data_IF_318006446568
#
_entry.id   IF_318006446568
#
_cell.length_a   1.000
_cell.length_b   1.000
_cell.length_c   1.000
_cell.angle_alpha   90.00
_cell.angle_beta   90.00
_cell.angle_gamma   90.00
#
_symmetry.space_group_name_H-M   'P 1'
#
loop_
_entity.id
_entity.type
_entity.pdbx_description
1 polymer ?
#
# COMPACT_ATOMS: atom_id res chain seq x y z
N UNK A 1 24.08 22.18 -10.72
CA UNK A 1 24.50 22.01 -9.35
C UNK A 1 26.05 22.91 -9.31
N UNK A 2 26.67 23.62 -10.61
CA UNK A 2 27.74 23.89 -10.27
C UNK A 2 27.77 25.71 -10.21
N UNK A 3 26.46 26.19 -10.38
CA UNK A 3 26.10 27.98 -9.85
C UNK A 3 25.62 27.75 -8.73
N UNK A 4 25.76 26.29 -7.66
CA UNK A 4 25.39 26.55 -6.53
C UNK A 4 26.52 27.03 -5.22
N UNK A 5 28.30 26.44 -5.95
CA UNK A 5 28.84 26.88 -4.86
C UNK A 5 29.00 26.06 -3.54
N UNK A 6 28.70 24.54 -4.00
CA UNK A 6 28.36 23.73 -3.19
C UNK A 6 29.52 23.07 -2.65
N UNK A 7 30.21 23.65 -1.52
CA UNK A 7 30.91 22.94 -1.00
C UNK A 7 31.15 22.10 0.54
N UNK A 8 31.04 20.68 0.30
CA UNK A 8 30.74 19.46 0.99
C UNK A 8 32.33 18.56 1.17
N UNK A 9 32.33 17.93 2.09
CA UNK A 9 33.36 16.74 2.70
C UNK A 9 34.13 16.13 1.16
N UNK A 10 32.76 15.43 0.74
CA UNK A 10 33.38 14.87 -0.29
C UNK A 10 33.34 15.83 -2.20
N UNK A 11 34.10 15.94 -2.47
CA UNK A 11 34.17 16.61 -4.01
C UNK A 11 33.09 15.89 -4.97
N UNK A 12 32.33 16.67 -5.43
CA UNK A 12 31.60 16.30 -6.71
C UNK A 12 32.17 15.92 -7.58
N UNK A 13 32.12 15.16 -8.45
CA UNK A 13 32.84 15.11 -10.13
C UNK A 13 32.26 15.96 -10.82
N UNK A 14 32.75 16.28 -12.42
CA UNK A 14 32.52 16.73 -13.13
C UNK A 14 31.15 17.09 -13.55
N UNK A 15 31.30 15.40 -13.63
CA UNK A 15 29.76 15.00 -14.50
C UNK A 15 28.67 15.31 -13.93
N UNK A 16 28.78 14.62 -12.17
CA UNK A 16 27.75 15.40 -10.94
C UNK A 16 27.41 17.05 -10.80
N UNK A 17 28.22 17.46 -10.79
CA UNK A 17 27.75 18.97 -11.00
C UNK A 17 26.75 19.61 -11.98
N UNK A 18 26.88 18.75 -13.19
CA UNK A 18 25.88 19.16 -14.30
C UNK A 18 24.26 18.73 -13.80
N UNK A 19 24.04 17.86 -12.58
CA UNK A 19 22.89 17.68 -12.37
C UNK A 19 21.48 19.02 -12.14
N UNK A 20 20.54 18.84 -12.51
CA UNK A 20 19.53 19.92 -12.28
C UNK A 20 18.87 19.45 -10.75
N UNK A 21 17.91 20.83 -10.37
CA UNK A 21 16.89 20.25 -9.55
C UNK A 21 15.83 18.83 -9.94
N UNK A 22 15.67 19.21 -11.04
CA UNK A 22 14.57 18.02 -11.53
C UNK A 22 15.39 16.65 -11.49
N UNK A 23 16.90 16.56 -11.84
CA UNK A 23 17.48 15.14 -11.38
C UNK A 23 17.41 14.66 -10.05
N UNK A 24 17.64 15.97 -9.39
CA UNK A 24 17.64 15.62 -7.61
C UNK A 24 16.32 15.31 -7.29
N UNK A 25 15.20 16.06 -7.32
CA UNK A 25 14.06 15.83 -6.90
C UNK A 25 13.20 14.54 -7.49
N UNK A 26 13.74 13.77 -8.81
CA UNK A 26 13.18 12.63 -8.87
C UNK A 26 14.24 11.17 -8.84
N UNK A 27 15.66 11.69 -7.92
CA UNK A 27 16.21 10.69 -7.65
C UNK A 27 17.12 10.24 -8.83
N UNK A 28 17.36 10.86 -9.70
CA UNK A 28 18.38 10.85 -10.88
C UNK A 28 19.48 11.89 -11.03
N UNK A 29 19.89 12.67 -9.73
CA UNK A 29 21.14 13.38 -9.94
C UNK A 29 22.24 12.73 -10.42
N UNK A 30 22.66 11.22 -10.23
CA UNK A 30 23.74 10.97 -10.88
C UNK A 30 24.63 10.70 -10.06
N UNK A 31 24.79 11.07 -8.53
CA UNK A 31 25.30 11.77 -7.25
C UNK A 31 25.35 10.41 -6.46
N UNK A 32 26.10 9.89 -6.53
CA UNK A 32 26.38 8.50 -5.31
C UNK A 32 27.53 8.80 -3.82
N UNK A 33 27.29 10.17 -3.12
CA UNK A 33 28.06 10.55 -2.21
C UNK A 33 26.98 10.24 -1.05
N UNK A 34 27.85 10.17 0.22
CA UNK A 34 27.36 9.73 1.43
C UNK A 34 26.11 10.68 1.60
N UNK A 35 24.82 10.97 2.61
CA UNK A 35 23.71 11.24 2.92
C UNK A 35 24.19 11.27 4.48
N UNK A 36 23.72 12.44 4.83
CA UNK A 36 23.84 12.23 6.50
C UNK A 36 22.90 11.47 7.45
N UNK A 37 22.05 10.55 6.77
CA UNK A 37 21.26 9.74 7.42
C UNK A 37 21.08 8.60 6.20
N UNK A 38 20.68 7.17 7.06
CA UNK A 38 20.63 6.15 6.55
C UNK A 38 19.10 5.85 5.56
N UNK A 39 18.70 4.61 5.38
CA UNK A 39 17.33 4.24 5.16
C UNK A 39 17.28 4.75 3.40
N UNK A 40 18.28 4.67 2.37
CA UNK A 40 18.61 4.82 1.67
C UNK A 40 18.87 3.63 0.60
N UNK A 41 18.68 3.79 -0.75
CA UNK A 41 19.38 2.38 -1.79
C UNK A 41 20.94 2.74 -2.43
N UNK A 42 21.94 3.69 -1.34
CA UNK A 42 22.60 3.91 -1.74
C UNK A 42 23.62 2.72 -2.15
N UNK A 43 23.57 1.77 -1.08
CA UNK A 43 24.40 0.25 -1.67
C UNK A 43 24.19 -0.47 -3.12
N UNK A 44 22.80 0.06 -3.74
CA UNK A 44 22.90 -0.53 -5.02
C UNK A 44 23.50 0.43 -6.06
N UNK A 45 24.13 1.48 -5.24
CA UNK A 45 24.49 2.71 -6.42
C UNK A 45 25.83 2.02 -7.62
N UNK A 46 25.59 2.42 -8.98
CA UNK A 46 26.45 2.09 -9.42
C UNK A 46 28.27 3.08 -9.17
N UNK A 47 29.42 2.36 -9.85
CA UNK A 47 30.60 3.19 -9.85
C UNK A 47 30.41 5.04 -9.98
N UNK A 48 30.73 5.75 -9.13
CA UNK A 48 30.37 7.28 -9.17
C UNK A 48 31.09 7.60 -10.43
N UNK A 49 30.35 8.83 -10.98
CA UNK A 49 31.12 9.41 -12.48
C UNK A 49 30.75 8.15 -13.84
N UNK A 50 29.58 7.27 -13.92
CA UNK A 50 29.59 6.01 -14.76
C UNK A 50 28.37 6.30 -15.89
N UNK A 51 27.47 7.00 -14.71
CA UNK A 51 26.33 7.60 -15.07
C UNK A 51 25.83 8.93 -15.11
N UNK A 52 24.86 10.00 -16.52
CA UNK A 52 24.71 11.12 -16.60
C UNK A 52 23.85 11.44 -15.58
N UNK A 53 23.64 12.82 -15.21
CA UNK A 53 22.51 13.24 -14.48
C UNK A 53 21.35 12.83 -15.16
N UNK A 54 20.18 12.27 -14.88
CA UNK A 54 18.59 11.84 -15.44
C UNK A 54 18.64 10.77 -16.11
N UNK A 55 19.97 9.65 -16.55
CA UNK A 55 20.17 8.38 -16.94
C UNK A 55 19.72 7.21 -15.82
N UNK A 56 20.12 6.99 -14.55
CA UNK A 56 20.11 6.23 -13.97
C UNK A 56 19.30 7.04 -12.31
N UNK A 57 17.83 5.96 -12.54
CA UNK A 57 17.28 6.08 -10.88
C UNK A 57 17.71 5.43 -9.88
N UNK A 58 17.99 6.45 -8.73
CA UNK A 58 17.67 5.32 -7.13
C UNK A 58 17.71 6.72 -6.22
N UNK A 59 16.83 5.58 -5.49
CA UNK A 59 16.23 6.45 -3.78
C UNK A 59 17.39 6.74 -3.12
N UNK A 60 17.89 7.93 -3.32
CA UNK A 60 19.09 8.08 -2.27
C UNK A 60 18.88 9.33 -1.64
N UNK A 61 19.27 9.39 -0.12
CA UNK A 61 18.71 10.64 0.57
C UNK A 61 19.41 11.96 0.59
N UNK A 62 20.97 12.04 0.01
CA UNK A 62 21.68 12.65 -0.45
C UNK A 62 20.93 13.73 -1.35
N UNK A 63 20.13 13.43 -1.98
CA UNK A 63 19.61 14.28 -3.75
C UNK A 63 18.40 15.01 -2.88
N UNK A 64 17.36 14.05 -1.62
CA UNK A 64 16.23 14.69 -0.84
C UNK A 64 16.98 15.80 -0.13
N UNK A 65 18.46 15.94 1.34
CA UNK A 65 18.55 16.71 1.37
C UNK A 65 19.85 17.62 0.77
N UNK A 66 20.06 17.60 -0.59
CA UNK A 66 20.38 18.45 -1.34
C UNK A 66 19.50 19.25 -2.03
N UNK A 67 18.05 18.81 -1.91
CA UNK A 67 16.74 19.34 -2.67
C UNK A 67 16.52 20.39 -1.20
N UNK A 68 16.15 20.43 -0.34
CA UNK A 68 15.88 20.91 1.10
C UNK A 68 17.42 22.40 0.96
N UNK A 69 18.51 21.88 0.53
CA UNK A 69 19.24 22.88 0.98
C UNK A 69 19.75 24.00 -0.32
N UNK A 70 19.44 23.35 -1.52
CA UNK A 70 18.83 24.41 -2.59
C UNK A 70 17.49 25.06 -2.21
N UNK A 71 16.64 24.45 -1.58
CA UNK A 71 15.89 25.46 -1.12
C UNK A 71 16.13 26.64 -0.27
N UNK A 72 16.45 26.25 1.01
CA UNK A 72 16.61 27.65 1.16
C UNK A 72 18.27 28.28 1.45
N UNK A 73 19.19 27.79 0.29
CA UNK A 73 19.97 28.52 -0.17
C UNK A 73 19.59 29.66 -0.86
N UNK A 74 18.64 29.73 -1.96
CA UNK A 74 18.29 30.42 -3.11
C UNK A 74 17.07 30.92 -2.62
N UNK A 75 16.25 30.65 -1.60
CA UNK A 75 15.16 31.41 -1.01
C UNK A 75 15.63 32.69 0.01
N UNK A 76 16.68 31.84 0.65
CA UNK A 76 17.21 32.46 2.20
C UNK A 76 16.34 32.12 3.09
N UNK A 77 15.00 31.34 3.20
CA UNK A 77 13.66 31.23 4.31
C UNK A 77 13.94 29.74 4.85
N UNK A 78 13.55 29.54 5.99
CA UNK A 78 13.59 28.22 6.54
C UNK A 78 12.19 27.42 5.87
N UNK A 79 12.38 25.82 5.61
CA UNK A 79 11.46 25.28 4.90
C UNK A 79 10.48 24.80 6.05
N UNK A 80 10.35 25.40 7.44
CA UNK A 80 9.55 24.90 7.80
C UNK A 80 8.42 26.54 8.19
N UNK A 81 8.91 27.01 8.36
CA UNK A 81 8.42 28.30 8.09
C UNK A 81 7.44 28.42 6.81
N UNK A 82 8.15 27.86 5.60
CA UNK A 82 7.59 28.08 4.30
C UNK A 82 6.54 26.82 4.35
N UNK A 83 6.59 25.81 4.84
CA UNK A 83 5.68 24.89 5.27
C UNK A 83 4.06 25.17 5.81
N UNK A 84 4.76 25.86 6.99
CA UNK A 84 4.04 26.49 8.07
C UNK A 84 3.12 27.89 7.40
N UNK A 85 3.10 28.99 6.56
CA UNK A 85 2.62 29.71 6.20
C UNK A 85 1.69 29.25 4.69
N UNK A 86 2.58 28.25 3.84
CA UNK A 86 2.03 28.16 2.76
C UNK A 86 1.12 27.05 2.56
N UNK A 87 1.27 26.01 3.62
CA UNK A 87 0.80 24.62 3.68
C UNK A 87 -0.23 24.82 5.67
N UNK A 88 0.30 24.43 6.51
CA UNK A 88 0.15 24.30 7.85
C UNK A 88 -1.48 24.74 8.15
N UNK A 89 -0.96 26.63 7.66
CA UNK A 89 -2.02 28.05 8.08
C UNK A 89 -3.14 27.78 6.64
N UNK A 90 -2.84 27.67 5.07
CA UNK A 90 -3.96 27.48 4.37
C UNK A 90 -5.08 26.51 4.76
N UNK A 91 -4.51 25.06 4.66
CA UNK A 91 -5.01 23.52 4.71
C UNK A 91 -5.54 23.49 6.26
N UNK A 92 -5.82 24.75 7.45
CA UNK A 92 -6.05 24.27 8.70
C UNK A 92 -5.56 23.00 9.05
N UNK A 93 -3.98 22.83 8.96
CA UNK A 93 -3.60 21.54 9.85
C UNK A 93 -3.70 21.72 11.53
N UNK A 94 -4.15 21.19 12.43
CA UNK A 94 -4.35 21.15 13.31
C UNK A 94 -3.15 21.16 14.72
N UNK A 95 -2.43 20.25 14.15
CA UNK A 95 -1.76 19.41 15.28
C UNK A 95 -0.20 19.80 14.72
N UNK A 96 -0.02 20.46 13.60
CA UNK A 96 1.12 21.07 12.83
C UNK A 96 1.91 21.95 14.22
N UNK A 97 2.83 21.88 14.65
CA UNK A 97 3.58 22.27 15.24
C UNK A 97 5.37 22.23 15.13
N UNK A 98 5.72 23.69 14.71
CA UNK A 98 6.61 24.48 14.18
C UNK A 98 7.92 23.80 15.34
N UNK A 99 7.86 23.82 16.52
CA UNK A 99 8.84 23.49 17.53
C UNK A 99 9.10 22.74 17.66
N UNK A 100 8.85 21.53 16.85
CA UNK A 100 9.04 19.90 17.07
C UNK A 100 9.20 19.67 15.39
N UNK A 101 9.74 20.54 14.84
CA UNK A 101 10.39 20.41 13.26
C UNK A 101 11.51 20.28 13.61
N UNK A 102 12.74 19.19 13.22
CA UNK A 102 13.89 19.77 13.52
C UNK A 102 15.08 18.84 12.07
N UNK A 103 15.89 19.49 11.56
CA UNK A 103 17.07 19.15 10.63
C UNK A 103 17.63 17.89 11.47
N UNK A 104 17.83 16.60 11.02
CA UNK A 104 19.02 15.45 11.62
C UNK A 104 19.80 15.16 10.72
N UNK A 105 21.13 14.14 11.16
CA UNK A 105 21.78 13.98 10.43
C UNK A 105 23.27 14.15 11.38
N UNK A 106 23.90 13.29 10.38
CA UNK A 106 25.58 13.04 10.76
C UNK A 106 26.46 13.74 10.23
N UNK A 107 26.54 15.18 10.68
CA UNK A 107 27.72 16.26 9.92
C UNK A 107 28.74 15.71 9.91
N UNK A 108 29.39 15.25 10.35
CA UNK A 108 30.76 14.45 9.73
C UNK A 108 30.70 13.35 8.60
N UNK A 109 29.40 12.91 8.14
CA UNK A 109 29.44 12.95 7.07
C UNK A 109 28.91 13.55 5.73
N UNK A 110 27.61 14.23 5.98
CA UNK A 110 27.59 15.32 4.54
C UNK A 110 27.06 16.46 5.74
N UNK A 111 27.20 17.51 5.12
CA UNK A 111 27.10 18.72 5.88
C UNK A 111 25.26 19.15 5.02
N UNK A 112 24.92 18.22 4.41
CA UNK A 112 23.22 18.55 4.22
C UNK A 112 22.55 17.48 5.23
N UNK A 113 21.66 18.10 6.19
CA UNK A 113 20.73 17.73 7.34
C UNK A 113 19.13 16.93 6.14
N UNK A 114 18.94 15.68 7.00
CA UNK A 114 17.89 15.37 6.24
C UNK A 114 16.58 16.89 6.52
N UNK A 115 15.83 16.85 6.01
CA UNK A 115 14.34 17.85 6.43
C UNK A 115 13.47 16.77 6.60
N UNK A 116 13.52 16.66 8.35
CA UNK A 116 12.67 15.66 8.52
C UNK A 116 11.07 16.62 9.03
N UNK A 117 10.10 16.07 8.49
CA UNK A 117 8.91 17.06 8.78
C UNK A 117 7.45 15.90 9.61
N UNK A 118 7.80 16.46 10.59
CA UNK A 118 6.45 16.04 11.47
C UNK A 118 4.99 16.30 11.74
N UNK A 119 4.05 15.72 10.72
CA UNK A 119 2.84 15.95 11.09
C UNK A 119 1.54 14.65 11.94
N UNK A 120 1.01 15.34 11.95
CA UNK A 120 -0.04 13.91 12.48
C UNK A 120 -0.71 13.35 12.09
N UNK A 121 -1.17 12.13 11.53
CA UNK A 121 -1.72 11.58 10.61
C UNK A 121 -3.46 12.22 9.83
N UNK A 122 -3.49 13.23 10.66
CA UNK A 122 -4.79 13.92 10.27
C UNK A 122 -4.14 15.25 9.37
N UNK A 123 -3.32 15.54 9.86
CA UNK A 123 -2.38 16.88 8.67
C UNK A 123 -1.52 16.16 7.35
N UNK A 124 -1.29 14.85 7.39
CA UNK A 124 -1.17 13.65 6.78
C UNK A 124 -1.93 13.93 5.28
N UNK A 125 -3.25 13.62 5.92
CA UNK A 125 -4.23 13.17 5.57
C UNK A 125 -4.81 14.66 4.97
N UNK A 126 -4.68 15.68 5.41
CA UNK A 126 -5.04 17.14 4.78
C UNK A 126 -3.57 17.40 3.17
N UNK A 127 -2.90 17.04 4.08
CA UNK A 127 -1.87 16.79 2.58
C UNK A 127 -2.45 15.70 1.13
N UNK A 128 -2.60 15.13 1.87
CA UNK A 128 -3.22 13.64 0.57
C UNK A 128 -4.07 14.63 -0.22
N UNK A 129 -5.50 15.00 0.69
CA UNK A 129 -6.94 15.50 0.10
C UNK A 129 -6.54 16.90 -0.64
N UNK A 130 -5.59 17.75 -0.10
CA UNK A 130 -4.98 18.64 -1.37
C UNK A 130 -4.17 18.26 -2.42
N UNK A 131 -3.75 16.97 -2.88
CA UNK A 131 -3.11 16.20 -3.85
C UNK A 131 -3.99 15.87 -4.62
N UNK A 132 -4.91 15.12 -3.83
CA UNK A 132 -6.11 14.73 -4.52
C UNK A 132 -6.83 15.35 -5.70
N UNK A 133 -6.94 16.64 -4.52
CA UNK A 133 -7.58 17.71 -5.45
C UNK A 133 -6.98 18.71 -6.43
N UNK A 134 -6.06 18.26 -6.90
CA UNK A 134 -5.34 18.43 -7.62
C UNK A 134 -4.75 19.99 -7.80
N UNK A 135 -4.57 20.53 -5.96
CA UNK A 135 -3.40 21.43 -5.53
C UNK A 135 -4.83 22.61 -4.87
N UNK A 136 -6.25 22.06 -5.26
CA UNK A 136 -7.35 23.25 -4.47
C UNK A 136 -7.44 22.59 -2.87
N UNK A 137 -7.93 23.47 -2.22
CA UNK A 137 -8.25 23.43 -0.96
C UNK A 137 -9.44 24.45 -0.40
N UNK A 138 -10.53 23.43 -0.37
CA UNK A 138 -11.78 24.52 -0.68
C UNK A 138 -11.95 25.41 -2.24
N UNK A 139 -12.30 26.39 -2.16
CA UNK A 139 -12.53 27.57 -3.42
C UNK A 139 -10.53 28.36 -3.76
N UNK A 140 -10.14 27.44 -2.65
CA UNK A 140 -8.65 28.28 -2.89
C UNK A 140 -7.50 26.98 -3.37
N UNK A 141 -6.55 27.60 -4.90
CA UNK A 141 -5.63 27.03 -5.01
C UNK A 141 -4.48 27.07 -4.39
N UNK A 142 -3.90 26.17 -3.84
CA UNK A 142 -2.43 26.28 -3.07
C UNK A 142 -1.29 25.96 -4.02
N UNK A 143 -1.92 24.76 -4.90
CA UNK A 143 -0.57 24.38 -5.66
C UNK A 143 -1.28 24.46 -7.09
N UNK A 144 -0.44 25.15 -8.20
CA UNK A 144 -0.93 24.59 -9.85
C UNK A 144 -1.05 23.26 -10.34
N UNK A 145 -2.58 23.43 -10.80
CA UNK A 145 -2.65 21.84 -11.23
C UNK A 145 -1.81 21.03 -11.73
N UNK A 146 -1.32 22.33 -12.70
CA UNK A 146 0.23 21.72 -14.00
C UNK A 146 1.40 21.04 -13.10
N UNK A 147 1.32 21.46 -12.07
CA UNK A 147 2.91 20.98 -11.15
C UNK A 147 2.37 19.93 -10.24
N UNK A 148 0.93 19.45 -9.82
CA UNK A 148 0.70 18.15 -9.44
C UNK A 148 0.60 17.34 -10.66
N UNK A 149 0.06 17.85 -11.67
CA UNK A 149 0.14 17.21 -12.87
C UNK A 149 2.06 16.21 -12.96
N UNK A 150 2.69 17.42 -13.05
CA UNK A 150 4.36 17.19 -13.06
C UNK A 150 4.90 16.19 -12.12
N UNK A 151 4.55 17.08 -10.91
CA UNK A 151 5.33 16.41 -10.22
C UNK A 151 4.63 14.25 -9.45
N UNK A 152 3.89 14.30 -10.28
CA UNK A 152 3.08 12.83 -10.04
C UNK A 152 2.91 12.14 -11.56
N UNK A 153 4.21 12.63 -12.37
CA UNK A 153 4.12 12.04 -13.90
C UNK A 153 5.60 11.51 -13.35
N UNK A 154 5.46 10.17 -14.31
CA UNK A 154 6.82 9.01 -14.28
C UNK A 154 7.89 9.35 -14.84
N UNK A 155 9.26 9.82 -13.74
CA UNK A 155 10.47 10.66 -14.49
C UNK A 155 11.34 9.00 -14.15
N UNK A 156 11.02 7.92 -14.18
CA UNK A 156 11.33 6.60 -13.73
C UNK A 156 10.20 5.49 -13.85
N UNK A 157 10.82 4.71 -15.11
CA UNK A 157 9.48 3.45 -14.71
C UNK A 157 9.76 2.31 -14.45
N UNK A 158 8.94 1.64 -14.24
CA UNK A 158 8.62 0.30 -13.51
C UNK A 158 10.01 -0.64 -13.91
N UNK A 159 10.04 -0.72 -15.35
CA UNK A 159 10.81 -1.31 -15.55
C UNK A 159 12.26 -0.97 -15.24
N UNK A 160 12.90 0.10 -15.14
CA UNK A 160 14.13 0.87 -14.70
C UNK A 160 14.04 0.44 -12.63
N UNK A 161 12.87 0.79 -12.19
CA UNK A 161 13.08 0.69 -10.75
C UNK A 161 13.10 -0.81 -10.15
N UNK A 162 12.34 -1.54 -11.30
CA UNK A 162 12.50 -3.17 -10.87
C UNK A 162 14.00 -3.64 -11.61
N UNK A 163 14.67 -3.20 -12.14
CA UNK A 163 16.10 -3.33 -12.64
C UNK A 163 16.99 -3.31 -11.42
N UNK A 164 16.44 -2.13 -10.56
CA UNK A 164 17.92 -1.30 -9.61
C UNK A 164 17.40 -2.48 -8.33
N UNK A 165 15.91 -2.20 -8.09
CA UNK A 165 14.94 -2.20 -6.73
C UNK A 165 14.27 -3.73 -6.82
N UNK A 166 14.18 -4.81 -7.39
CA UNK A 166 12.94 -5.27 -6.93
C UNK A 166 12.08 -6.38 -6.36
N UNK A 167 12.98 -5.82 -5.25
CA UNK A 167 12.16 -5.94 -3.84
C UNK A 167 11.14 -4.79 -3.52
N UNK A 168 10.93 -4.10 -4.44
CA UNK A 168 10.13 -2.83 -3.90
C UNK A 168 8.71 -3.34 -4.76
N UNK A 169 8.33 -4.36 -6.00
CA UNK A 169 7.59 -4.80 -5.85
C UNK A 169 6.68 -5.66 -4.82
N UNK A 170 5.13 -5.77 -5.02
CA UNK A 170 4.79 -6.48 -4.31
C UNK A 170 3.58 -7.22 -4.73
N UNK A 171 3.37 -7.99 -4.68
CA UNK A 171 2.37 -8.92 -5.44
C UNK A 171 2.24 -8.36 -6.88
N UNK A 172 1.32 -8.07 -7.19
CA UNK A 172 1.24 -7.16 -8.68
C UNK A 172 0.92 -5.38 -8.57
N UNK A 173 1.00 -5.28 -7.28
CA UNK A 173 1.86 -3.31 -7.09
C UNK A 173 3.13 -3.62 -8.03
N UNK A 174 3.21 -2.79 -8.80
CA UNK A 174 4.76 -2.50 -9.36
C UNK A 174 4.39 -1.01 -9.42
N UNK A 175 5.99 -0.72 -9.57
CA UNK A 175 6.09 1.26 -8.89
C UNK A 175 6.72 1.57 -9.81
N UNK A 176 6.08 2.84 -10.77
CA UNK A 176 6.98 4.06 -11.03
C UNK A 176 7.71 5.15 -10.05
N UNK A 177 8.33 6.37 -10.64
CA UNK A 177 8.76 7.49 -9.55
C UNK A 177 8.00 8.70 -9.97
N UNK A 178 7.98 9.67 -9.93
CA UNK A 178 7.41 11.20 -9.83
C UNK A 178 8.87 11.85 -9.85
N UNK A 179 8.42 13.27 -8.90
CA UNK A 179 8.98 13.97 -8.21
C UNK A 179 8.94 13.99 -7.07
N UNK A 180 9.70 13.00 -6.22
CA UNK A 180 9.83 12.08 -4.66
C UNK A 180 8.56 11.67 -4.42
N UNK A 181 7.43 11.39 -5.59
CA UNK A 181 6.41 10.39 -5.51
C UNK A 181 6.61 9.27 -6.10
N UNK A 182 6.20 7.78 -5.11
CA UNK A 182 5.96 6.61 -5.67
C UNK A 182 4.28 6.66 -6.22
N UNK A 183 4.85 6.14 -7.61
CA UNK A 183 3.53 6.02 -8.49
C UNK A 183 3.28 4.76 -8.69
N UNK A 184 1.67 4.24 -8.39
CA UNK A 184 1.31 3.52 -7.99
C UNK A 184 1.46 2.55 -9.40
N UNK A 185 1.67 1.04 -10.08
CA UNK A 185 1.12 0.71 -11.45
C UNK A 185 0.36 -0.60 -11.06
N UNK A 186 -0.37 -0.94 -11.58
CA UNK A 186 -1.32 -2.19 -11.28
C UNK A 186 -2.47 -2.34 -12.18
N UNK A 187 -2.10 -3.60 -13.26
CA UNK A 187 -2.58 -3.60 -14.67
C UNK A 187 -4.35 -4.81 -14.42
N UNK A 188 -4.20 -4.77 -12.92
CA UNK A 188 -5.37 -6.08 -12.29
C UNK A 188 -6.55 -4.89 -11.56
N UNK A 189 -5.97 -4.05 -10.90
CA UNK A 189 -6.50 -3.14 -9.76
C UNK A 189 -6.70 -2.24 -10.98
N UNK A 190 -8.10 -1.66 -11.21
CA UNK A 190 -8.36 -0.86 -11.83
C UNK A 190 -8.65 1.03 -10.69
N UNK A 191 -9.06 0.46 -9.59
CA UNK A 191 -9.23 1.32 -8.25
C UNK A 191 -7.48 1.89 -7.77
N UNK A 192 -6.52 1.39 -8.30
CA UNK A 192 -4.94 1.49 -8.37
C UNK A 192 -4.56 3.00 -9.34
N UNK A 193 -5.68 2.80 -10.43
CA UNK A 193 -5.25 3.97 -11.63
C UNK A 193 -4.78 5.44 -11.30
N UNK A 194 -3.46 5.29 -11.14
CA UNK A 194 -3.40 7.13 -11.17
C UNK A 194 -2.92 6.90 -10.03
N UNK A 195 -2.56 6.02 -8.39
CA UNK A 195 -2.64 5.79 -7.38
C UNK A 195 -1.16 6.33 -7.48
N UNK A 196 -1.05 7.36 -6.02
CA UNK A 196 0.19 7.35 -5.75
C UNK A 196 0.64 7.66 -4.64
N UNK A 197 2.00 7.84 -4.05
CA UNK A 197 2.28 8.03 -2.57
C UNK A 197 3.25 8.03 -2.15
N UNK A 198 3.20 9.39 -1.11
CA UNK A 198 4.38 9.90 -0.11
C UNK A 198 5.06 8.28 0.92
N UNK A 199 5.92 7.82 0.72
CA UNK A 199 6.11 6.61 2.00
C UNK A 199 7.50 7.30 2.18
N UNK A 200 7.51 6.87 3.58
CA UNK A 200 8.57 7.08 4.65
C UNK A 200 8.69 5.68 5.10
N UNK A 201 10.10 5.90 5.48
CA UNK A 201 10.68 4.64 6.75
C UNK A 201 9.62 4.05 7.90
N UNK A 202 10.14 2.95 8.00
CA UNK A 202 8.99 2.10 9.04
C UNK A 202 7.48 2.20 8.41
N UNK A 203 6.99 2.28 7.62
CA UNK A 203 5.75 2.29 7.16
C UNK A 203 4.61 3.51 6.75
N UNK A 204 4.66 4.37 7.58
CA UNK A 204 4.09 5.64 7.38
C UNK A 204 4.09 6.21 6.03
N UNK A 205 2.65 6.30 5.79
CA UNK A 205 2.18 6.91 4.06
C UNK A 205 1.39 7.66 3.74
N UNK A 206 1.47 8.55 2.87
CA UNK A 206 0.21 9.13 2.83
C UNK A 206 0.00 8.70 1.31
N UNK A 207 -1.09 7.65 0.77
CA UNK A 207 -1.88 7.06 -0.63
C UNK A 207 -3.37 8.31 -1.19
N UNK A 208 -2.32 8.61 -2.06
CA UNK A 208 -3.85 9.03 -2.52
C UNK A 208 -4.27 7.79 -4.02
N UNK A 209 -5.71 7.89 -4.00
CA UNK A 209 -6.42 7.15 -4.83
C UNK A 209 -7.39 7.72 -5.54
N UNK A 210 -7.20 8.42 -6.61
CA UNK A 210 -7.51 9.28 -7.43
C UNK A 210 -9.11 8.60 -8.15
N UNK A 211 -9.54 7.72 -8.40
CA UNK A 211 -10.49 6.58 -8.63
C UNK A 211 -11.22 6.18 -8.10
N UNK A 212 -10.67 6.10 -6.59
CA UNK A 212 -11.79 6.12 -4.73
C UNK A 212 -12.00 7.00 -4.47
N UNK A 213 -11.40 8.94 -4.86
CA UNK A 213 -11.66 9.64 -4.03
C UNK A 213 -11.16 9.65 -2.85
N UNK A 214 -10.33 9.20 -3.16
CA UNK A 214 -10.02 8.85 -1.39
C UNK A 214 -8.63 8.93 -0.71
N UNK A 215 -8.13 9.52 -0.02
CA UNK A 215 -7.02 9.11 0.50
C UNK A 215 -6.58 8.70 2.12
N UNK A 216 -5.48 7.64 1.80
CA UNK A 216 -5.19 7.00 3.25
C UNK A 216 -3.96 7.76 3.82
N UNK A 217 -3.98 7.79 5.33
CA UNK A 217 -2.69 8.63 5.44
C UNK A 217 -2.37 7.78 7.14
N UNK A 218 -1.56 6.96 7.01
CA UNK A 218 -0.67 6.13 7.94
C UNK A 218 0.41 5.99 8.35
N UNK A 219 0.37 6.42 9.89
CA UNK A 219 1.74 7.12 10.85
C UNK A 219 1.57 5.96 11.32
N UNK A 220 2.96 5.33 11.75
CA UNK A 220 3.17 4.01 12.67
C UNK A 220 4.61 4.52 13.49
N UNK A 221 4.61 4.20 14.84
CA UNK A 221 5.53 4.50 15.67
C UNK A 221 6.69 2.88 15.39
N UNK A 222 7.94 3.84 15.21
CA UNK A 222 9.20 2.50 15.47
C UNK A 222 9.16 1.71 16.35
N UNK A 223 8.51 2.03 18.09
CA UNK A 223 8.45 1.22 18.67
C UNK A 223 7.67 -0.23 18.62
N UNK A 224 7.02 -0.10 17.36
CA UNK A 224 5.69 -1.32 17.05
C UNK A 224 6.31 -2.41 16.13
N UNK A 225 7.81 -1.51 15.46
CA UNK A 225 8.64 -2.86 14.61
C UNK A 225 8.17 -3.20 13.72
N UNK A 226 6.81 -2.26 13.18
CA UNK A 226 5.96 -2.69 11.76
C UNK A 226 6.68 -1.95 10.40
N UNK A 227 7.14 -3.37 9.47
CA UNK A 227 7.92 -3.46 8.38
C UNK A 227 6.78 -2.46 7.24
N UNK A 228 7.51 -2.51 6.26
CA UNK A 228 6.92 -1.74 5.01
C UNK A 228 5.65 -2.97 4.62
N UNK A 229 5.46 -4.06 4.80
CA UNK A 229 4.54 -5.17 4.03
C UNK A 229 3.11 -4.83 4.29
N UNK A 230 2.85 -4.57 5.55
CA UNK A 230 1.45 -4.06 6.39
C UNK A 230 0.42 -2.88 5.13
N UNK A 231 1.26 -2.03 4.86
CA UNK A 231 0.46 -1.14 4.17
C UNK A 231 0.20 -1.38 2.69
N UNK A 232 0.82 -1.98 2.18
CA UNK A 232 0.22 -2.70 0.48
C UNK A 232 -1.00 -3.58 0.56
N UNK A 233 -0.87 -4.39 1.97
CA UNK A 233 -1.66 -5.30 2.59
C UNK A 233 -3.46 -4.30 2.21
N UNK A 234 -3.03 -3.57 3.34
CA UNK A 234 -4.34 -2.77 3.55
C UNK A 234 -5.01 -1.94 2.67
N UNK A 235 -4.08 -1.26 1.83
CA UNK A 235 -4.36 -0.62 0.28
C UNK A 235 -5.17 -1.90 -0.68
N UNK A 236 -4.56 -2.94 -0.66
CA UNK A 236 -5.42 -4.19 -1.33
C UNK A 236 -6.81 -4.82 -1.33
N UNK A 237 -6.94 -4.97 0.86
CA UNK A 237 -7.54 -4.88 1.30
C UNK A 237 -8.97 -3.56 0.98
N UNK A 238 -8.38 -2.58 0.93
CA UNK A 238 -9.63 -1.60 0.89
C UNK A 238 -9.91 -1.48 -0.32
N UNK A 239 -8.82 -1.51 -1.70
CA UNK A 239 -9.48 -1.95 -3.07
C UNK A 239 -10.34 -2.95 -3.14
N UNK A 240 -10.30 -4.31 -2.51
CA UNK A 240 -10.72 -5.45 -2.36
C UNK A 240 -12.52 -4.56 -1.88
N UNK A 241 -12.27 -3.94 -0.69
CA UNK A 241 -13.59 -3.60 -0.17
C UNK A 241 -14.17 -2.36 -0.57
N UNK A 242 -13.60 -1.90 -1.66
CA UNK A 242 -14.63 -0.79 -2.73
C UNK A 242 -14.63 -1.37 -3.93
N UNK A 243 -14.55 -2.68 -4.18
CA UNK A 243 -15.02 -3.31 -5.21
C UNK A 243 -16.31 -4.13 -4.80
N UNK A 244 -16.88 -3.35 -3.64
CA UNK A 244 -18.26 -3.05 -3.00
C UNK A 244 -19.44 -2.97 -3.93
N UNK A 245 -18.98 -2.13 -4.98
CA UNK A 245 -20.24 -1.92 -6.37
C UNK A 245 -20.85 -3.67 -6.59
N UNK A 246 -19.75 -5.02 -6.57
CA UNK A 246 -20.17 -6.05 -6.71
C UNK A 246 -20.21 -7.13 -5.28
N UNK A 247 -19.90 -6.30 -4.25
CA UNK A 247 -19.92 -7.21 -2.91
C UNK A 247 -21.68 -6.79 -2.33
N UNK A 248 -21.73 -5.06 -2.94
CA UNK A 248 -23.10 -4.29 -2.30
C UNK A 248 -24.02 -5.32 -3.32
N UNK A 249 -24.17 -5.26 -4.78
CA UNK A 249 -25.01 -5.94 -5.81
C UNK A 249 -25.07 -7.59 -5.12
N UNK A 250 -23.86 -8.31 -4.55
CA UNK A 250 -23.96 -9.57 -4.13
C UNK A 250 -24.89 -9.92 -3.07
N UNK A 251 -24.37 -8.51 -2.36
CA UNK A 251 -25.05 -8.82 -0.95
C UNK A 251 -27.04 -8.54 -1.14
N UNK A 252 -27.15 -7.72 -1.73
CA UNK A 252 -28.76 -7.24 -2.47
C UNK A 252 -28.70 -8.86 -2.83
N UNK A 253 -28.00 -9.42 -3.58
CA UNK A 253 -28.38 -10.80 -4.39
C UNK A 253 -28.57 -12.13 -3.44
N UNK A 254 -27.44 -11.46 -2.44
CA UNK A 254 -28.13 -12.46 -1.07
C UNK A 254 -28.99 -12.32 -0.24
N UNK A 255 -29.32 -10.87 -0.17
CA UNK A 255 -30.47 -11.02 0.82
C UNK A 255 -31.87 -11.38 -0.40
N UNK A 256 -32.16 -10.75 -1.50
CA UNK A 256 -33.21 -11.58 -2.64
C UNK A 256 -33.45 -13.12 -2.23
N UNK A 257 -32.01 -14.17 -2.35
CA UNK A 257 -31.86 -15.61 -1.65
C UNK A 257 -32.59 -15.69 -0.62
N UNK A 258 -31.86 -15.17 0.70
CA UNK A 258 -32.45 -15.29 1.71
C UNK A 258 -33.88 -14.74 1.78
N UNK A 259 -34.82 -13.61 0.95
CA UNK A 259 -35.78 -14.02 1.31
C UNK A 259 -36.53 -15.09 -0.18
N UNK A 260 -36.05 -15.66 -0.45
CA UNK A 260 -36.27 -16.99 -1.06
C UNK A 260 -35.69 -18.40 -0.95
N UNK A 261 -35.87 -19.89 -1.65
CA UNK A 261 -35.19 -20.60 -1.13
C UNK A 261 -33.68 -21.25 -1.70
N UNK A 262 -32.67 -20.54 -0.96
CA UNK A 262 -31.28 -20.80 -1.34
C UNK A 262 -31.42 -22.50 -1.25
N UNK A 263 -31.36 -23.70 -0.82
CA UNK A 263 -31.65 -24.41 -0.92
C UNK A 263 -31.91 -24.79 -2.81
N UNK A 264 -33.10 -24.57 -2.94
CA UNK A 264 -33.65 -24.69 -4.29
C UNK A 264 -32.92 -24.18 -5.31
N UNK A 265 -31.69 -23.24 -5.03
CA UNK A 265 -30.86 -21.96 -5.98
C UNK A 265 -29.56 -23.16 -6.38
N UNK A 266 -28.88 -23.68 -5.26
CA UNK A 266 -28.31 -24.48 -5.01
C UNK A 266 -28.33 -25.75 -5.43
N UNK A 267 -29.24 -25.88 -5.21
CA UNK A 267 -29.80 -28.03 -6.12
C UNK A 267 -30.00 -27.24 -7.90
N UNK A 268 -30.69 -26.13 -8.23
CA UNK A 268 -30.79 -25.50 -8.77
C UNK A 268 -29.69 -25.57 -10.18
N UNK A 269 -29.01 -24.94 -9.56
CA UNK A 269 -27.31 -24.90 -10.25
C UNK A 269 -26.59 -25.96 -10.39
N UNK A 270 -26.44 -26.95 -9.39
CA UNK A 270 -26.00 -27.96 -9.66
C UNK A 270 -26.78 -29.28 -10.77
N UNK A 271 -27.88 -28.27 -11.48
CA UNK A 271 -28.73 -29.24 -12.16
C UNK A 271 -28.59 -28.92 -13.46
N UNK A 272 -28.37 -27.62 -13.40
CA UNK A 272 -28.07 -26.29 -14.55
C UNK A 272 -26.81 -25.90 -14.74
N UNK A 273 -25.69 -26.74 -14.64
CA UNK A 273 -24.16 -25.79 -14.06
C UNK A 273 -24.18 -25.52 -15.96
N UNK A 274 -23.28 -23.65 -15.63
CA UNK A 274 -23.44 -23.37 -17.00
C UNK A 274 -21.95 -23.95 -18.19
N UNK A 275 -21.96 -24.45 -19.10
CA UNK A 275 -20.62 -25.29 -19.67
C UNK A 275 -19.57 -23.94 -19.90
N UNK A 276 -19.97 -22.95 -20.36
CA UNK A 276 -19.14 -21.36 -20.77
C UNK A 276 -19.51 -20.30 -20.10
N UNK A 277 -18.49 -19.84 -19.34
CA UNK A 277 -19.43 -18.19 -19.13
C UNK A 277 -17.99 -17.89 -18.83
N UNK A 278 -17.79 -16.60 -19.10
CA UNK A 278 -16.89 -15.44 -18.48
C UNK A 278 -16.58 -15.46 -16.89
N UNK A 279 -18.00 -15.81 -15.89
CA UNK A 279 -18.04 -15.57 -14.68
C UNK A 279 -17.37 -16.46 -14.24
N UNK A 280 -16.43 -15.57 -13.25
CA UNK A 280 -15.37 -16.09 -12.46
C UNK A 280 -16.40 -17.05 -11.04
N UNK A 281 -17.29 -17.83 -11.25
CA UNK A 281 -17.49 -18.53 -10.25
C UNK A 281 -17.16 -18.79 -8.84
N UNK A 282 -15.80 -18.81 -8.87
CA UNK A 282 -15.07 -19.49 -7.73
C UNK A 282 -15.08 -17.70 -6.87
N UNK A 283 -14.51 -16.58 -7.24
CA UNK A 283 -14.55 -15.54 -6.69
C UNK A 283 -16.03 -14.95 -6.08
N UNK A 284 -16.99 -15.25 -7.45
CA UNK A 284 -18.70 -14.96 -7.11
C UNK A 284 -19.51 -15.69 -5.59
N UNK A 285 -19.15 -16.92 -5.61
CA UNK A 285 -19.41 -17.67 -4.33
C UNK A 285 -18.90 -17.03 -3.45
N UNK A 286 -17.50 -17.14 -3.35
CA UNK A 286 -17.03 -16.60 -1.78
C UNK A 286 -17.06 -15.68 -1.16
N UNK A 287 -17.42 -14.18 -2.53
CA UNK A 287 -18.17 -13.32 -2.36
C UNK A 287 -19.83 -13.12 -1.37
N UNK A 288 -20.32 -14.13 -2.43
CA UNK A 288 -21.48 -14.57 -1.72
C UNK A 288 -21.81 -15.29 -0.50
N UNK A 289 -21.12 -15.84 -0.06
CA UNK A 289 -21.13 -16.92 1.36
C UNK A 289 -20.33 -16.14 2.24
N UNK A 290 -19.75 -14.49 2.59
CA UNK A 290 -19.34 -13.77 2.87
C UNK A 290 -20.12 -12.82 3.35
N UNK A 291 -21.30 -11.93 2.76
CA UNK A 291 -22.41 -11.78 2.86
C UNK A 291 -23.13 -11.98 3.04
N UNK A 292 -23.61 -13.36 3.22
CA UNK A 292 -24.82 -14.50 4.28
C UNK A 292 -23.83 -14.71 5.62
N UNK A 293 -22.37 -14.66 5.63
CA UNK A 293 -21.91 -14.53 7.30
C UNK A 293 -21.60 -12.99 7.64
N UNK A 294 -21.80 -12.10 7.15
CA UNK A 294 -22.35 -10.74 7.54
C UNK A 294 -23.96 -10.30 8.01
N UNK A 295 -24.22 -10.77 7.13
CA UNK A 295 -26.25 -11.04 7.29
C UNK A 295 -26.86 -11.99 8.40
N UNK A 296 -25.72 -12.70 9.20
CA UNK A 296 -25.97 -13.91 10.35
C UNK A 296 -26.39 -14.83 9.91
N UNK A 297 -26.50 -15.47 8.68
CA UNK A 297 -26.88 -16.45 8.11
C UNK A 297 -26.23 -17.54 7.64
N UNK A 298 -25.18 -17.92 8.59
CA UNK A 298 -24.47 -18.89 8.59
C UNK A 298 -25.14 -19.67 8.34
N UNK A 299 -26.09 -20.82 8.30
CA UNK A 299 -26.53 -21.58 7.18
C UNK A 299 -26.63 -21.72 5.99
N UNK A 300 -26.73 -20.95 5.72
CA UNK A 300 -26.62 -20.73 3.92
C UNK A 300 -25.57 -20.19 3.60
N UNK A 301 -24.82 -19.53 4.17
CA UNK A 301 -23.47 -18.89 3.56
C UNK A 301 -22.60 -20.25 3.70
N UNK A 302 -22.62 -21.76 4.31
CA UNK A 302 -22.31 -23.12 4.24
C UNK A 302 -22.68 -23.55 2.98
N UNK A 303 -23.73 -23.99 3.05
CA UNK A 303 -24.14 -24.36 2.03
C UNK A 303 -23.49 -23.43 0.33
N UNK A 304 -23.58 -22.60 -0.04
CA UNK A 304 -22.94 -21.67 -0.93
C UNK A 304 -21.21 -21.93 -0.63
N UNK A 305 -20.45 -21.96 0.26
CA UNK A 305 -19.31 -22.48 0.36
C UNK A 305 -19.32 -24.07 0.09
N UNK A 306 -19.90 -25.05 0.04
CA UNK A 306 -20.25 -26.27 -0.10
C UNK A 306 -20.07 -26.19 -1.62
N UNK A 307 -20.95 -25.64 -2.04
CA UNK A 307 -21.33 -25.53 -3.82
C UNK A 307 -20.01 -24.98 -4.30
N UNK A 308 -19.25 -24.01 -3.80
CA UNK A 308 -18.37 -23.63 -4.35
C UNK A 308 -16.85 -24.39 -4.30
N UNK A 309 -16.31 -25.38 -2.91
CA UNK A 309 -15.71 -26.12 -2.93
C UNK A 309 -15.69 -27.08 -3.81
N UNK A 310 -17.25 -27.94 -4.69
CA UNK A 310 -17.47 -28.58 -5.02
C UNK A 310 -17.10 -28.40 -6.75
N UNK A 311 -17.27 -27.30 -6.48
CA UNK A 311 -16.95 -26.87 -8.19
C UNK A 311 -15.56 -26.73 -8.58
N UNK A 312 -14.56 -26.29 -7.27
CA UNK A 312 -13.30 -26.33 -7.62
C UNK A 312 -12.43 -26.43 -6.10
N UNK A 313 -12.40 -27.92 -6.39
CA UNK A 313 -11.77 -28.92 -5.63
C UNK A 313 -10.36 -28.58 -5.04
N UNK A 314 -9.70 -28.10 -5.59
CA UNK A 314 -8.02 -27.41 -5.74
C UNK A 314 -7.43 -26.50 -4.89
N UNK A 315 -9.15 -25.68 -4.95
CA UNK A 315 -8.63 -23.92 -4.30
C UNK A 315 -8.27 -24.00 -3.08
N UNK A 316 -7.24 -24.02 -1.82
CA UNK A 316 -6.82 -23.72 -0.84
C UNK A 316 -8.04 -22.66 0.11
N UNK A 317 -8.15 -21.45 -0.76
CA UNK A 317 -8.77 -20.34 -0.07
C UNK A 317 -10.47 -20.74 0.14
N UNK A 318 -11.22 -21.67 -1.08
CA UNK A 318 -12.54 -22.05 -0.69
C UNK A 318 -12.54 -22.86 0.80
N UNK A 319 -11.63 -23.92 1.05
CA UNK A 319 -11.60 -24.74 1.86
C UNK A 319 -11.12 -24.22 3.27
N UNK A 320 -10.49 -22.99 3.18
CA UNK A 320 -10.26 -22.13 4.45
C UNK A 320 -11.71 -21.25 5.09
N UNK A 321 -12.36 -20.83 3.70
CA UNK A 321 -13.39 -20.04 3.57
C UNK A 321 -14.86 -20.81 4.31
N UNK A 322 -15.13 -22.21 3.61
CA UNK A 322 -15.49 -23.20 4.40
C UNK A 322 -15.44 -23.82 5.73
N UNK A 323 -14.24 -23.69 6.51
CA UNK A 323 -13.86 -24.16 7.16
C UNK A 323 -14.26 -23.02 8.44
N UNK A 324 -14.63 -21.65 7.97
CA UNK A 324 -15.07 -20.24 8.71
C UNK A 324 -16.05 -20.92 8.79
N UNK A 325 -16.61 -20.98 7.82
CA UNK A 325 -18.31 -21.02 8.12
C UNK A 325 -19.11 -22.38 8.79
N UNK A 326 -18.28 -23.62 8.63
CA UNK A 326 -18.30 -24.51 9.80
C UNK A 326 -18.43 -23.87 11.21
N UNK A 327 -17.15 -23.45 11.88
CA UNK A 327 -16.36 -22.73 12.74
C UNK A 327 -17.87 -22.18 13.31
N UNK A 328 -18.09 -20.87 12.68
CA UNK A 328 -19.36 -20.19 12.80
C UNK A 328 -20.82 -20.59 13.13
N UNK A 329 -20.83 -21.79 12.34
CA UNK A 329 -21.96 -22.90 12.46
C UNK A 329 -21.87 -23.87 13.85
N UNK A 330 -20.98 -23.97 14.49
CA UNK A 330 -20.71 -24.45 15.23
C UNK A 330 -20.29 -26.32 15.15
N UNK A 331 -19.94 -26.35 14.42
CA UNK A 331 -19.60 -27.95 13.45
C UNK A 331 -17.90 -27.62 13.52
N UNK A 332 -17.64 -28.02 14.82
CA UNK A 332 -16.06 -27.97 14.74
C UNK A 332 -15.59 -28.82 14.15
N UNK A 333 -16.14 -30.33 13.93
CA UNK A 333 -15.32 -31.24 13.32
C UNK A 333 -15.11 -31.19 11.77
N UNK A 334 -16.12 -30.38 11.23
CA UNK A 334 -15.87 -30.19 9.85
C UNK A 334 -15.04 -28.93 9.51
N UNK A 335 -15.48 -27.94 10.53
CA UNK A 335 -14.09 -27.16 10.04
C UNK A 335 -12.89 -27.11 10.46
N UNK A 336 -12.36 -28.24 11.06
CA UNK A 336 -11.07 -28.65 11.07
C UNK A 336 -10.93 -29.51 9.78
N UNK A 337 -11.52 -29.98 9.85
CA UNK A 337 -11.03 -30.94 8.46
C UNK A 337 -10.95 -30.09 6.89
N UNK A 338 -11.91 -29.05 6.91
CA UNK A 338 -11.89 -27.84 5.96
C UNK A 338 -10.54 -27.31 5.93
N UNK A 339 -10.31 -27.07 7.22
CA UNK A 339 -9.06 -25.83 7.22
C UNK A 339 -7.49 -26.80 7.39
N UNK A 340 -8.09 -28.21 7.77
CA UNK A 340 -7.00 -29.41 7.05
C UNK A 340 -6.56 -29.66 5.24
N UNK A 341 -7.74 -29.55 4.80
CA UNK A 341 -7.89 -29.67 3.25
C UNK A 341 -6.95 -28.14 3.20
N UNK A 342 -7.17 -27.20 3.07
CA UNK A 342 -6.67 -26.12 2.92
C UNK A 342 -5.54 -25.67 2.90
N UNK A 343 -5.08 -26.33 4.14
CA UNK A 343 -3.61 -26.42 4.60
C UNK A 343 -2.25 -27.42 3.42
N UNK A 344 -3.25 -28.36 3.52
CA UNK A 344 -2.34 -29.67 2.33
C UNK A 344 -2.50 -28.95 1.03
N UNK A 345 -3.82 -28.16 0.44
CA UNK A 345 -3.45 -27.83 -0.56
C UNK A 345 -2.57 -25.93 -1.02
N UNK A 346 -2.23 -25.75 0.05
CA UNK A 346 -1.34 -24.27 0.36
C UNK A 346 -0.13 -24.62 0.81
N UNK A 347 0.26 -26.19 0.37
CA UNK A 347 1.66 -27.06 0.75
C UNK A 347 2.88 -25.95 0.10
N UNK A 348 2.68 -25.45 -1.06
CA UNK A 348 3.58 -24.86 -1.48
C UNK A 348 3.99 -23.57 -1.58
N UNK A 349 2.88 -22.27 -1.55
CA UNK A 349 2.89 -21.19 -0.85
C UNK A 349 2.89 -20.56 0.90
N UNK A 350 4.17 -20.14 0.88
CA UNK A 350 3.75 -19.40 1.84
C UNK A 350 3.47 -19.67 3.37
N UNK A 351 4.56 -19.53 4.50
CA UNK A 351 4.27 -19.73 5.61
C UNK A 351 3.70 -19.13 6.71
N UNK A 352 3.28 -18.35 5.79
CA UNK A 352 2.53 -17.55 7.05
C UNK A 352 1.01 -17.69 7.31
N UNK A 353 0.01 -18.21 6.26
CA UNK A 353 -1.16 -19.08 6.49
C UNK A 353 -1.20 -19.55 6.91
N UNK A 354 -0.33 -21.03 7.01
CA UNK A 354 -0.47 -21.71 7.58
C UNK A 354 -0.09 -21.73 9.17
N UNK A 355 0.13 -21.14 9.29
CA UNK A 355 0.46 -20.76 10.91
C UNK A 355 -1.27 -20.21 11.61
N UNK A 356 -1.64 -19.44 10.78
CA UNK A 356 -3.00 -18.97 11.16
C UNK A 356 -4.19 -20.41 11.35
N UNK A 357 -3.96 -20.98 10.34
CA UNK A 357 -5.32 -22.53 10.20
C UNK A 357 -4.28 -23.10 11.29
N UNK A 358 -3.10 -23.64 11.66
CA UNK A 358 -2.72 -24.60 13.04
C UNK A 358 -3.40 -23.87 14.03
N UNK A 359 -3.54 -22.00 13.97
CA UNK A 359 -3.79 -21.93 15.11
C UNK A 359 -5.20 -22.39 15.64
N UNK A 360 -5.93 -21.86 14.72
CA UNK A 360 -7.01 -22.07 14.71
C UNK A 360 -7.73 -23.64 14.88
N UNK A 361 -6.73 -24.74 14.06
CA UNK A 361 -7.44 -25.81 14.61
C UNK A 361 -7.34 -26.41 15.67
N UNK A 362 -5.79 -25.98 16.64
CA UNK A 362 -5.46 -25.99 18.10
C UNK A 362 -6.51 -25.33 18.58
N UNK A 363 -6.92 -23.89 19.31
CA UNK A 363 -8.16 -23.55 19.37
C UNK A 363 -9.53 -24.66 19.35
N UNK A 364 -9.62 -25.05 18.52
CA UNK A 364 -11.13 -25.66 17.71
C UNK A 364 -10.57 -26.78 19.03
N UNK A 365 -9.68 -27.78 18.84
CA UNK A 365 -9.23 -28.97 19.35
C UNK A 365 -9.53 -28.79 20.83
N UNK A 366 -9.16 -27.48 21.16
CA UNK A 366 -8.85 -27.44 22.82
C UNK A 366 -10.44 -27.10 23.70
N UNK A 367 -11.22 -26.43 22.78
CA UNK A 367 -12.47 -26.39 22.93
C UNK A 367 -13.18 -27.39 22.94
N UNK A 368 -13.03 -28.77 22.23
CA UNK A 368 -13.61 -29.73 22.18
C UNK A 368 -13.10 -30.22 23.59
N UNK A 369 -11.97 -30.12 23.82
CA UNK A 369 -10.80 -31.03 25.02
C UNK A 369 -11.34 -30.51 26.17
N UNK A 370 -11.79 -29.27 26.00
CA UNK A 370 -12.41 -28.48 27.69
C UNK A 370 -14.13 -28.93 27.88
N UNK A 371 -14.86 -29.12 26.91
CA UNK A 371 -16.26 -29.19 26.68
C UNK A 371 -16.25 -30.89 26.93
N UNK A 372 -15.24 -31.51 26.72
CA UNK A 372 -15.25 -33.34 27.00
C UNK A 372 -15.37 -33.58 28.27
N UNK A 373 -14.15 -32.59 29.38
CA UNK A 373 -14.17 -32.68 30.47
C UNK A 373 -15.04 -32.08 31.69
N UNK A 374 -15.93 -31.55 30.81
CA UNK A 374 -17.12 -30.77 31.86
C UNK A 374 -18.55 -32.06 31.54
N UNK A 375 -18.41 -32.90 30.89
CA UNK A 375 -19.30 -34.10 31.12
C UNK A 375 -18.88 -35.36 31.78
#
# INVERSE_FOLDING_TARGET
MADLEIDQLVDLLDIEKKATVKDIISSRSGVFVPASNGGDMRSLAPERGTVNPGEFWLYNNWDFNMAGHIFEKKTNRNIYDEIESQFSIPLGMQDWNKSLQEKSGDALISEFPAYHIWFSTRDMARLGLLMLNNGMWGDKRIIEESWVKEMTSPKSSFEELDSVAPFLKSGDNKFSYGYMWWLWENDKNEMLKGAYSAQGAWGQNITILPEMNTVIAIKTNDLYYRQKGDHHYLIDLISQSYDSNVAHKMQGFAEFLKKNDIQAFVDGFRANKPQETDIDFEDAFNRMGYALLESKDVKNAVKIFELNTEMHPDSWNLFDSLGEGYFLLGDYTKSIENYKKAVTLNADNISNNNDRVELIIRRIENKLKSASKMN
#
